data_IF_407214368897
#
_entry.id   IF_407214368897
#
_cell.length_a   1.000
_cell.length_b   1.000
_cell.length_c   1.000
_cell.angle_alpha   90.00
_cell.angle_beta   90.00
_cell.angle_gamma   90.00
#
_symmetry.space_group_name_H-M   'P 1'
#
loop_
_entity.id
_entity.type
_entity.pdbx_description
1 polymer ?
#
# COMPACT_ATOMS: atom_id res chain seq x y z
N UNK A 1 -30.49 7.47 6.42
CA UNK A 1 -30.32 8.56 5.15
C UNK A 1 -29.23 9.55 5.50
N UNK A 2 -28.44 9.79 6.76
CA UNK A 2 -27.28 10.07 7.21
C UNK A 2 -26.10 9.73 6.85
N UNK A 3 -25.86 8.50 7.45
CA UNK A 3 -25.07 7.96 6.66
C UNK A 3 -23.88 8.24 5.13
N UNK A 4 -24.56 8.53 4.50
CA UNK A 4 -24.00 8.71 2.91
C UNK A 4 -23.58 9.97 3.08
N UNK A 5 -24.20 10.97 4.10
CA UNK A 5 -23.57 12.54 4.18
C UNK A 5 -21.99 12.62 4.95
N UNK A 6 -22.43 11.28 5.57
CA UNK A 6 -21.02 11.54 6.97
C UNK A 6 -19.60 10.65 6.55
N UNK A 7 -20.15 9.48 5.65
CA UNK A 7 -18.65 8.79 4.45
C UNK A 7 -18.26 9.83 3.59
N UNK A 8 -19.70 10.97 2.95
CA UNK A 8 -18.83 11.61 2.35
C UNK A 8 -17.82 12.59 2.66
N UNK A 9 -18.67 13.45 3.93
CA UNK A 9 -17.20 13.86 4.77
C UNK A 9 -16.16 13.42 4.77
N UNK A 10 -16.03 12.59 5.40
CA UNK A 10 -14.34 11.99 5.49
C UNK A 10 -13.86 11.25 4.61
N UNK A 11 -14.52 11.14 3.60
CA UNK A 11 -13.44 10.85 2.39
C UNK A 11 -13.20 11.41 1.12
N UNK A 12 -14.02 12.75 1.06
CA UNK A 12 -14.38 13.38 -0.08
C UNK A 12 -13.56 14.56 0.22
N UNK A 13 -13.50 15.16 1.60
CA UNK A 13 -13.05 15.91 1.93
C UNK A 13 -11.04 15.87 1.91
N UNK A 14 -10.55 14.82 2.75
CA UNK A 14 -9.01 14.51 2.19
C UNK A 14 -8.47 14.19 0.99
N UNK A 15 -9.50 13.72 -0.01
CA UNK A 15 -9.15 13.44 -1.41
C UNK A 15 -9.42 14.96 -2.00
N UNK A 16 -10.19 15.67 -1.78
CA UNK A 16 -10.26 17.40 -1.98
C UNK A 16 -8.96 17.69 -1.73
N UNK A 17 -8.70 17.48 -0.56
CA UNK A 17 -7.25 18.72 -0.36
C UNK A 17 -5.93 18.06 -0.96
N UNK A 18 -5.92 16.63 -1.38
CA UNK A 18 -5.01 15.68 -2.06
C UNK A 18 -5.08 16.44 -3.38
N UNK A 19 -6.15 17.18 -4.16
CA UNK A 19 -6.41 17.57 -5.97
C UNK A 19 -5.87 19.09 -5.42
N UNK A 20 -5.88 19.99 -4.28
CA UNK A 20 -6.04 21.39 -4.15
C UNK A 20 -4.32 21.55 -4.46
N UNK A 21 -3.73 21.14 -4.44
CA UNK A 21 -1.95 21.31 -5.04
C UNK A 21 -1.81 20.94 -6.50
N UNK A 22 -2.75 21.07 -7.21
CA UNK A 22 -2.32 21.20 -9.06
C UNK A 22 -2.14 19.71 -9.01
N UNK A 23 -2.36 18.75 -8.22
CA UNK A 23 -2.23 17.27 -8.79
C UNK A 23 -3.75 17.36 -9.29
N UNK A 24 -3.45 15.91 -10.31
CA UNK A 24 -4.39 15.19 -11.58
C UNK A 24 -4.95 14.36 -10.78
N UNK A 25 -6.40 14.19 -10.99
CA UNK A 25 -7.22 12.79 -10.06
C UNK A 25 -6.20 11.61 -10.80
N UNK A 26 -5.24 11.04 -11.85
CA UNK A 26 -4.07 10.22 -12.16
C UNK A 26 -3.28 9.91 -11.73
N UNK A 27 -2.74 11.10 -11.07
CA UNK A 27 -0.94 11.15 -10.48
C UNK A 27 -1.77 10.85 -8.71
N UNK A 28 -2.84 11.31 -7.80
CA UNK A 28 -3.25 10.96 -7.06
C UNK A 28 -3.70 9.34 -6.82
N UNK A 29 -4.16 9.02 -7.90
CA UNK A 29 -4.80 7.51 -8.06
C UNK A 29 -3.33 6.48 -7.93
N UNK A 30 -2.59 6.98 -9.18
CA UNK A 30 -1.43 5.92 -8.85
C UNK A 30 -0.79 6.62 -7.56
N UNK A 31 -0.24 7.52 -6.84
CA UNK A 31 0.09 7.73 -5.87
C UNK A 31 -0.54 6.63 -4.39
N UNK A 32 -1.78 6.65 -4.86
CA UNK A 32 -2.65 5.86 -3.70
C UNK A 32 -2.29 4.42 -3.95
N UNK A 33 -2.71 4.16 -5.31
CA UNK A 33 -2.38 2.38 -5.70
C UNK A 33 -1.17 1.88 -4.88
N UNK A 34 0.33 2.35 -5.76
CA UNK A 34 1.19 2.52 -5.22
C UNK A 34 1.34 2.10 -4.04
N UNK A 35 1.06 3.40 -3.03
CA UNK A 35 1.37 3.82 -1.95
C UNK A 35 0.99 2.37 -0.71
N UNK A 36 -0.11 2.01 -1.32
CA UNK A 36 -0.70 0.74 -1.14
C UNK A 36 -0.06 -0.65 -1.25
N UNK A 37 0.07 -0.85 -2.22
CA UNK A 37 0.61 -2.01 -2.81
C UNK A 37 2.31 -1.82 -1.83
N UNK A 38 3.27 -1.06 -2.16
CA UNK A 38 4.31 -0.87 -1.03
C UNK A 38 4.48 -0.93 0.17
N UNK A 39 3.18 -0.34 1.00
CA UNK A 39 2.68 -0.59 2.20
C UNK A 39 2.34 -2.23 2.72
N UNK A 40 2.50 -2.92 1.57
CA UNK A 40 2.40 -4.18 2.09
C UNK A 40 3.67 -5.07 1.44
N UNK A 41 4.54 -3.90 1.09
CA UNK A 41 5.74 -4.96 0.85
C UNK A 41 6.04 -6.06 2.51
N UNK A 42 6.68 -7.19 1.98
CA UNK A 42 6.89 -7.62 3.17
C UNK A 42 8.06 -7.69 4.18
N UNK A 43 8.15 -7.06 3.94
CA UNK A 43 9.93 -6.37 5.11
C UNK A 43 9.04 -5.39 5.77
N UNK A 44 9.18 -5.33 6.70
CA UNK A 44 8.81 -3.87 7.89
C UNK A 44 9.54 -3.58 8.04
N UNK A 45 8.99 -1.90 7.95
CA UNK A 45 9.92 -0.78 7.90
C UNK A 45 10.29 -0.47 6.85
N UNK A 46 10.28 -1.31 5.67
CA UNK A 46 11.08 -0.82 4.36
C UNK A 46 9.85 0.03 3.28
N UNK A 47 9.06 0.02 3.72
CA UNK A 47 7.93 0.17 2.79
C UNK A 47 7.78 1.79 2.85
N UNK A 48 8.42 2.35 4.30
CA UNK A 48 8.14 4.04 4.15
C UNK A 48 9.21 4.44 2.91
N UNK A 49 10.22 3.60 2.91
CA UNK A 49 11.64 4.40 2.06
C UNK A 49 11.38 3.98 0.77
N UNK A 50 11.01 2.86 0.38
CA UNK A 50 10.10 3.03 -1.18
C UNK A 50 9.14 3.24 -1.37
N UNK A 51 8.29 3.70 -0.36
CA UNK A 51 7.26 4.65 -0.50
C UNK A 51 7.79 6.30 -1.38
N UNK A 52 8.79 6.65 -0.34
CA UNK A 52 9.23 7.59 -0.32
C UNK A 52 10.52 7.88 -2.13
N UNK A 53 11.22 7.00 -1.87
CA UNK A 53 11.77 6.75 -3.11
C UNK A 53 10.98 6.50 -4.94
N UNK A 54 9.70 5.94 -4.56
CA UNK A 54 8.96 5.90 -5.79
C UNK A 54 8.10 7.27 -5.91
N UNK A 55 7.97 7.73 -5.08
CA UNK A 55 7.31 9.04 -4.76
C UNK A 55 8.27 10.34 -5.74
N UNK A 56 9.41 10.13 -5.92
CA UNK A 56 10.49 11.15 -5.83
C UNK A 56 10.73 10.20 -7.54
N UNK A 57 10.87 9.15 -7.96
CA UNK A 57 11.42 8.46 -9.27
C UNK A 57 10.08 9.06 -10.27
N UNK A 58 8.95 8.61 -9.87
CA UNK A 58 8.03 9.08 -10.33
C UNK A 58 7.32 10.13 -10.55
N UNK A 59 7.95 11.52 -9.28
CA UNK A 59 7.34 12.43 -8.94
C UNK A 59 5.77 12.68 -8.89
N UNK A 60 5.01 11.55 -7.72
CA UNK A 60 3.91 11.81 -7.42
C UNK A 60 3.49 12.08 -6.45
N UNK A 61 2.16 12.61 -5.70
CA UNK A 61 1.94 13.01 -5.18
C UNK A 61 2.31 12.37 -3.65
N UNK A 62 3.57 13.55 -2.73
CA UNK A 62 4.05 12.15 -1.80
C UNK A 62 3.10 12.01 -0.64
N UNK A 63 1.98 13.53 -0.02
CA UNK A 63 1.37 12.86 0.87
C UNK A 63 0.55 11.55 0.68
N UNK A 64 -0.03 11.29 -0.74
CA UNK A 64 -0.76 10.60 -1.27
C UNK A 64 -0.51 9.40 -1.24
N UNK A 65 0.69 9.03 -1.17
CA UNK A 65 1.66 7.59 -1.58
C UNK A 65 1.90 7.53 0.18
N UNK A 66 2.26 8.30 1.12
CA UNK A 66 1.74 8.10 2.48
C UNK A 66 1.34 7.38 3.23
N UNK A 67 0.25 8.71 2.86
CA UNK A 67 -1.21 7.89 3.40
C UNK A 67 -1.73 6.45 3.03
N UNK A 68 -1.73 6.15 1.93
CA UNK A 68 -1.67 4.78 1.41
C UNK A 68 -1.01 3.74 2.47
N UNK A 69 0.29 4.00 2.22
CA UNK A 69 0.97 3.59 2.88
C UNK A 69 1.00 2.99 4.29
N UNK A 70 0.35 3.98 5.28
CA UNK A 70 -0.07 4.35 6.79
C UNK A 70 -1.34 3.23 6.64
N UNK A 71 -2.25 3.62 5.74
CA UNK A 71 -3.33 2.70 6.09
C UNK A 71 -3.30 1.29 5.71
N UNK A 72 -1.78 1.03 5.20
CA UNK A 72 -1.69 -0.57 4.90
C UNK A 72 -0.80 -1.45 5.98
N UNK A 73 -0.76 -0.55 6.85
CA UNK A 73 0.16 -1.33 7.79
C UNK A 73 -0.76 -2.12 9.33
N UNK A 74 -1.93 -1.93 9.46
CA UNK A 74 -2.77 -2.92 9.83
C UNK A 74 -3.08 -4.23 9.59
N UNK A 75 -2.94 -4.02 8.02
CA UNK A 75 -2.93 -5.12 7.26
C UNK A 75 -1.55 -5.80 6.28
N UNK A 76 -0.45 -5.21 7.06
CA UNK A 76 1.00 -6.03 6.67
C UNK A 76 0.85 -7.14 7.22
N UNK A 77 1.13 -7.51 7.98
CA UNK A 77 1.15 -8.55 9.37
C UNK A 77 0.39 -10.02 8.43
N UNK A 78 -0.97 -9.66 8.39
CA UNK A 78 -1.53 -10.68 7.67
C UNK A 78 -1.61 -10.87 6.07
N UNK A 79 -0.78 -10.00 5.41
CA UNK A 79 -0.77 -10.42 3.78
C UNK A 79 0.57 -10.69 3.71
N UNK A 80 1.79 -9.85 4.89
CA UNK A 80 2.98 -11.19 4.87
C UNK A 80 3.11 -12.84 4.51
N UNK A 81 1.89 -13.33 5.56
CA UNK A 81 1.52 -14.92 5.64
C UNK A 81 1.08 -15.04 4.31
N UNK A 82 0.15 -14.04 3.74
CA UNK A 82 -0.32 -14.66 2.34
C UNK A 82 0.72 -14.94 0.87
N UNK A 83 1.33 -13.60 0.77
CA UNK A 83 2.82 -13.80 0.72
C UNK A 83 3.69 -15.10 0.45
N UNK A 84 4.45 -15.32 1.50
CA UNK A 84 4.69 -16.41 2.20
C UNK A 84 4.24 -17.62 1.18
N UNK A 85 2.96 -17.96 1.52
CA UNK A 85 2.69 -19.16 1.03
C UNK A 85 2.25 -18.78 -0.25
N UNK A 86 1.64 -17.80 -1.11
CA UNK A 86 1.47 -18.04 -2.39
C UNK A 86 3.16 -17.89 -3.21
N UNK A 87 4.26 -17.65 -2.79
CA UNK A 87 5.86 -17.70 -2.96
C UNK A 87 6.38 -19.06 -3.02
N UNK A 88 5.72 -19.88 -1.96
CA UNK A 88 5.66 -21.51 -2.14
C UNK A 88 5.14 -21.88 -2.57
N UNK A 89 4.30 -21.57 -3.05
CA UNK A 89 3.17 -22.05 -4.50
C UNK A 89 3.97 -21.65 -5.86
N UNK A 90 4.08 -20.46 -6.06
CA UNK A 90 4.94 -20.10 -7.45
C UNK A 90 6.37 -21.00 -6.87
N UNK A 91 7.05 -21.61 -6.39
CA UNK A 91 8.26 -21.83 -6.63
C UNK A 91 7.99 -23.46 -5.82
N UNK A 92 7.03 -23.45 -6.14
CA UNK A 92 6.81 -25.74 -5.79
C UNK A 92 7.80 -25.81 -4.36
N UNK A 93 7.71 -24.76 -2.98
CA UNK A 93 8.36 -25.10 -1.87
C UNK A 93 7.64 -25.42 -0.63
N UNK A 94 8.28 -26.35 -0.15
CA UNK A 94 7.36 -26.17 0.69
C UNK A 94 7.49 -25.34 1.92
N UNK A 95 6.12 -25.84 2.39
CA UNK A 95 5.50 -24.87 3.67
C UNK A 95 6.69 -24.84 5.01
N UNK A 96 7.51 -23.54 4.70
CA UNK A 96 8.05 -23.24 6.21
C UNK A 96 7.29 -22.86 6.93
N UNK A 97 7.58 -23.06 8.68
CA UNK A 97 6.32 -23.30 9.47
C UNK A 97 6.92 -21.37 10.47
N UNK A 98 5.62 -21.32 9.97
CA UNK A 98 5.77 -19.27 10.43
C UNK A 98 5.10 -18.68 11.61
N UNK A 99 5.72 -19.10 12.37
CA UNK A 99 5.34 -18.91 14.22
C UNK A 99 5.91 -17.42 14.57
N UNK A 100 5.14 -16.37 14.43
CA UNK A 100 5.53 -14.98 15.13
C UNK A 100 6.34 -15.18 16.40
N UNK A 101 5.81 -15.65 17.58
CA UNK A 101 6.61 -16.04 18.90
C UNK A 101 7.93 -16.63 18.74
N UNK A 102 8.09 -17.61 17.92
CA UNK A 102 9.22 -18.55 17.04
C UNK A 102 10.16 -17.76 16.39
N UNK A 103 9.74 -16.52 15.88
CA UNK A 103 10.51 -15.60 14.96
C UNK A 103 11.32 -14.43 16.09
N UNK A 104 10.30 -13.77 16.74
CA UNK A 104 10.63 -13.08 17.77
C UNK A 104 12.05 -14.07 18.59
N UNK A 105 11.87 -15.11 19.27
CA UNK A 105 12.60 -15.86 19.92
C UNK A 105 14.04 -15.79 19.46
N UNK A 106 13.57 -16.41 18.09
CA UNK A 106 14.80 -16.75 17.02
C UNK A 106 15.90 -15.88 16.95
N UNK A 107 15.05 -14.40 16.58
CA UNK A 107 15.94 -13.00 16.57
C UNK A 107 17.08 -12.83 17.30
N UNK A 108 16.31 -12.64 18.46
CA UNK A 108 17.62 -12.60 19.81
C UNK A 108 18.15 -13.06 20.21
N UNK A 109 17.71 -14.89 19.85
CA UNK A 109 19.23 -15.54 20.45
C UNK A 109 19.81 -15.82 19.38
N UNK A 110 19.76 -15.65 18.37
CA UNK A 110 20.78 -15.77 16.90
C UNK A 110 20.52 -15.36 15.55
N UNK A 111 20.61 -14.15 15.48
CA UNK A 111 20.23 -13.20 14.32
C UNK A 111 20.46 -13.83 12.79
N UNK A 112 22.13 -14.67 12.51
CA UNK A 112 22.73 -15.29 11.73
C UNK A 112 21.69 -16.44 12.13
N UNK A 113 21.56 -17.19 12.52
CA UNK A 113 20.71 -18.44 12.15
C UNK A 113 19.31 -18.22 11.77
N UNK A 114 18.90 -17.18 12.01
CA UNK A 114 17.30 -16.04 12.05
C UNK A 114 17.66 -16.18 10.69
N UNK A 115 18.58 -15.50 10.09
CA UNK A 115 18.94 -15.08 8.34
C UNK A 115 18.63 -16.11 7.56
N UNK A 116 19.60 -17.24 8.11
CA UNK A 116 19.69 -18.48 7.06
C UNK A 116 18.26 -19.44 6.81
N UNK A 117 17.66 -19.32 8.34
CA UNK A 117 16.38 -19.99 8.15
C UNK A 117 14.77 -19.41 7.84
N UNK A 118 14.87 -17.93 7.81
CA UNK A 118 13.86 -17.46 7.69
C UNK A 118 14.24 -15.99 6.08
N UNK A 119 15.14 -16.27 5.84
CA UNK A 119 15.90 -15.67 4.99
C UNK A 119 14.85 -16.18 3.66
N UNK A 120 14.99 -17.38 3.82
CA UNK A 120 14.05 -17.74 2.53
C UNK A 120 12.86 -17.72 2.56
N UNK A 121 12.20 -17.64 3.88
CA UNK A 121 10.71 -17.30 3.84
C UNK A 121 10.67 -15.84 3.35
N UNK A 122 11.42 -14.90 3.86
CA UNK A 122 11.68 -13.56 3.12
C UNK A 122 11.50 -13.52 1.45
N UNK A 123 12.13 -13.96 1.31
CA UNK A 123 12.80 -14.54 0.01
C UNK A 123 10.94 -15.05 -1.22
N UNK A 124 10.29 -16.30 -0.56
CA UNK A 124 9.28 -16.64 -1.14
C UNK A 124 7.82 -15.10 -0.74
N UNK A 125 8.07 -14.35 0.14
CA UNK A 125 7.14 -13.45 0.47
C UNK A 125 7.71 -12.33 -0.29
N UNK A 126 8.45 -11.92 -0.95
CA UNK A 126 8.83 -11.10 -1.84
C UNK A 126 8.38 -11.24 -3.34
N UNK A 127 8.79 -12.98 -3.52
CA UNK A 127 8.12 -13.27 -5.18
C UNK A 127 6.42 -13.32 -4.85
N UNK A 128 5.99 -13.66 -3.83
CA UNK A 128 4.87 -13.77 -3.66
C UNK A 128 4.09 -12.09 -4.00
N UNK A 129 4.87 -11.19 -3.66
CA UNK A 129 4.41 -9.89 -3.26
C UNK A 129 4.59 -9.05 -4.70
N UNK A 130 6.00 -9.74 -5.38
CA UNK A 130 5.87 -8.85 -6.57
C UNK A 130 4.92 -9.60 -7.55
N UNK A 131 4.63 -10.98 -8.00
CA UNK A 131 3.70 -11.54 -8.50
C UNK A 131 2.35 -10.60 -7.93
N UNK A 132 2.18 -10.25 -6.92
CA UNK A 132 0.55 -9.48 -6.85
C UNK A 132 0.33 -8.24 -6.97
N UNK A 133 1.83 -8.14 -6.59
CA UNK A 133 1.45 -5.97 -6.56
C UNK A 133 0.83 -5.59 -8.01
N UNK A 134 1.29 -5.99 -9.28
CA UNK A 134 0.98 -5.09 -10.40
C UNK A 134 -0.62 -5.35 -10.73
N UNK A 135 -1.00 -6.62 -9.89
CA UNK A 135 -2.74 -6.67 -10.15
C UNK A 135 -3.16 -5.77 -8.84
N UNK A 136 -2.59 -5.74 -7.86
CA UNK A 136 -3.33 -5.06 -6.75
C UNK A 136 -3.41 -3.06 -6.94
N UNK A 137 -1.79 -2.82 -7.38
CA UNK A 137 -1.83 -1.66 -8.40
C UNK A 137 -2.76 -1.46 -9.11
N UNK A 138 -3.12 -1.91 -10.41
CA UNK A 138 -4.13 -2.16 -11.41
C UNK A 138 -5.73 -2.02 -11.01
N UNK A 139 -5.71 -2.50 -9.99
CA UNK A 139 -7.09 -2.50 -9.16
C UNK A 139 -7.19 -1.65 -8.71
N UNK A 140 -6.27 -1.31 -7.66
CA UNK A 140 -6.90 -0.28 -6.76
C UNK A 140 -6.60 1.11 -7.81
N UNK A 141 -5.74 1.23 -8.57
CA UNK A 141 -5.96 2.28 -9.66
C UNK A 141 -6.89 2.38 -10.39
N UNK A 142 -7.50 1.52 -11.14
CA UNK A 142 -8.78 1.37 -11.56
C UNK A 142 -10.53 1.68 -10.86
N UNK A 143 -10.15 1.51 -9.92
CA UNK A 143 -11.07 1.68 -8.83
C UNK A 143 -11.12 3.22 -7.85
N UNK A 144 -9.79 3.86 -7.74
CA UNK A 144 -9.95 5.09 -6.99
C UNK A 144 -9.97 6.23 -8.30
N UNK A 145 -9.39 5.77 -9.53
CA UNK A 145 -9.44 6.84 -10.41
C UNK A 145 -10.65 7.35 -11.06
N UNK A 146 -12.10 6.66 -11.49
CA UNK A 146 -13.78 7.14 -11.30
C UNK A 146 -13.80 7.99 -10.03
N UNK A 147 -13.45 7.42 -8.93
CA UNK A 147 -13.86 8.18 -8.08
C UNK A 147 -13.66 10.05 -7.22
N UNK A 148 -11.99 9.83 -7.80
CA UNK A 148 -11.18 11.29 -7.83
C UNK A 148 -11.69 12.24 -9.07
N UNK A 149 -12.20 11.79 -10.36
CA UNK A 149 -12.64 12.22 -11.20
C UNK A 149 -13.83 12.61 -11.11
N UNK A 150 -14.88 11.94 -10.63
CA UNK A 150 -16.17 12.39 -10.25
C UNK A 150 -16.13 13.31 -8.74
N UNK A 151 -15.30 12.96 -8.28
CA UNK A 151 -14.88 14.56 -6.93
C UNK A 151 -13.95 15.49 -8.13
N UNK A 152 -13.21 15.42 -8.50
CA UNK A 152 -13.22 16.88 -9.58
C UNK A 152 -14.02 17.88 -9.84
N UNK A 153 -14.57 16.44 -10.65
CA UNK A 153 -16.22 17.54 -11.45
C UNK A 153 -17.07 18.14 -10.28
N UNK A 154 -17.62 17.66 -9.14
CA UNK A 154 -18.39 18.19 -8.43
C UNK A 154 -17.47 19.37 -7.55
N UNK A 155 -16.38 19.16 -7.81
CA UNK A 155 -15.44 20.89 -7.39
C UNK A 155 -15.30 21.59 -8.16
N UNK A 156 -15.40 21.26 -9.60
CA UNK A 156 -15.54 22.34 -10.93
C UNK A 156 -16.55 23.10 -10.74
N UNK A 157 -17.73 22.95 -10.32
CA UNK A 157 -19.24 22.94 -10.35
C UNK A 157 -19.19 23.90 -9.24
N UNK A 158 -18.19 24.03 -8.08
CA UNK A 158 -18.81 24.69 -6.41
C UNK A 158 -18.25 25.75 -6.69
N UNK A 159 -18.90 26.94 -6.90
CA UNK A 159 -18.10 28.63 -6.77
C UNK A 159 -17.39 28.50 -5.93
N UNK A 160 -16.03 29.19 -6.94
CA UNK A 160 -14.77 29.96 -6.07
C UNK A 160 -15.29 30.41 -4.89
N UNK A 161 -15.00 30.60 -3.92
CA UNK A 161 -15.51 31.60 -2.94
C UNK A 161 -14.58 32.75 -3.35
N UNK A 162 -15.13 33.90 -3.95
CA UNK A 162 -14.52 35.33 -4.22
C UNK A 162 -13.65 35.49 -3.36
N UNK A 163 -12.23 35.86 -3.19
CA UNK A 163 -11.62 36.29 -2.11
C UNK A 163 -11.63 37.38 -2.71
#
# INVERSE_FOLDING_TARGET
>A
MEEKGWLRRRVVGPLGLMLRHGSTPERVAISLALGAALGLFPIVGTSTLLCFAAALAFRLNHPAIQLANYLMYPFQIPFILLYVRFGEALLASPPVPFDPRMLAVSLRADPAAFFARFGLAAGHAVVGWSAAAPFLVGTLYAAVLPLLRRVRAQWSLSPRPER
#
